data_IF_315183117893
#
_entry.id   IF_315183117893
#
_cell.length_a   1.000
_cell.length_b   1.000
_cell.length_c   1.000
_cell.angle_alpha   90.00
_cell.angle_beta   90.00
_cell.angle_gamma   90.00
#
_symmetry.space_group_name_H-M   'P 1'
#
loop_
_entity.id
_entity.type
_entity.pdbx_description
1 polymer ?
#
# COMPACT_ATOMS: atom_id res chain seq x y z
N UNK A 1 6.53 16.73 3.49
CA UNK A 1 5.56 17.40 2.92
C UNK A 1 4.70 18.09 3.65
N UNK A 2 3.97 19.32 3.31
CA UNK A 2 2.92 19.69 4.61
C UNK A 2 1.75 19.63 4.87
N UNK A 3 1.28 18.75 3.94
CA UNK A 3 -0.10 18.12 3.29
C UNK A 3 0.04 16.90 4.90
N UNK A 4 1.21 16.14 4.99
CA UNK A 4 1.43 15.35 5.50
C UNK A 4 1.09 15.22 6.96
N UNK A 5 1.75 16.64 7.60
CA UNK A 5 2.29 16.73 8.50
C UNK A 5 1.02 17.84 9.51
N UNK A 6 -0.21 17.75 8.24
CA UNK A 6 -1.64 18.30 9.21
C UNK A 6 -2.42 16.97 8.80
N UNK A 7 -2.23 16.04 8.93
CA UNK A 7 -2.81 14.67 8.54
C UNK A 7 -2.72 13.70 10.21
N UNK A 8 -3.86 13.34 10.81
CA UNK A 8 -3.54 13.05 11.82
C UNK A 8 -3.46 10.94 11.28
N UNK A 9 -2.90 10.20 12.00
CA UNK A 9 -3.39 8.45 11.91
C UNK A 9 -4.42 8.87 12.35
N UNK A 10 -5.05 7.97 11.85
CA UNK A 10 -6.80 7.25 11.71
C UNK A 10 -7.53 8.50 11.43
N UNK A 11 -7.50 9.63 10.93
CA UNK A 11 -8.07 10.90 10.62
C UNK A 11 -8.98 9.98 9.47
N UNK A 12 -10.29 10.31 9.20
CA UNK A 12 -10.65 10.07 7.44
C UNK A 12 -10.98 10.82 6.95
N UNK A 13 -10.66 10.95 5.39
CA UNK A 13 -10.92 11.73 4.34
C UNK A 13 -11.04 12.21 3.40
N UNK A 14 -11.90 12.48 2.45
CA UNK A 14 -12.33 12.17 0.97
C UNK A 14 -11.58 12.02 0.15
N UNK A 15 -11.47 11.44 -0.60
CA UNK A 15 -10.84 11.61 -2.19
C UNK A 15 -10.11 12.29 -2.26
N UNK A 16 -10.82 13.77 -2.39
CA UNK A 16 -9.84 14.83 -3.17
C UNK A 16 -8.94 15.30 -2.02
N UNK A 17 -8.76 14.83 -0.88
CA UNK A 17 -8.00 15.19 0.18
C UNK A 17 -6.41 14.01 -0.35
N UNK A 18 -6.88 13.09 -0.50
CA UNK A 18 -5.86 12.09 -0.56
C UNK A 18 -5.20 12.20 -2.34
N UNK A 19 -5.83 12.48 -3.02
CA UNK A 19 -5.68 12.67 -4.73
C UNK A 19 -4.63 13.77 -4.67
N UNK A 20 -4.88 14.57 -3.58
CA UNK A 20 -3.21 15.64 -3.64
C UNK A 20 -2.01 15.37 -3.45
N UNK A 21 -1.85 13.64 -2.79
CA UNK A 21 -1.23 13.24 -2.61
C UNK A 21 -0.86 11.88 -3.40
N UNK A 22 -2.24 11.02 -3.17
CA UNK A 22 -1.74 9.67 -4.43
C UNK A 22 -2.57 10.26 -5.48
N UNK A 23 -1.84 10.71 -6.85
CA UNK A 23 -2.22 11.26 -7.75
C UNK A 23 -3.26 10.54 -8.44
N UNK A 24 -3.24 9.19 -8.35
CA UNK A 24 -3.69 8.36 -9.37
C UNK A 24 -4.67 7.34 -8.57
N UNK A 25 -5.76 6.80 -9.27
CA UNK A 25 -6.38 5.77 -8.82
C UNK A 25 -6.05 4.68 -8.60
N UNK A 26 -5.07 3.81 -8.98
CA UNK A 26 -4.23 2.29 -8.57
C UNK A 26 -3.60 2.71 -7.26
N UNK A 27 -3.85 1.11 -6.79
CA UNK A 27 -3.47 1.38 -5.18
C UNK A 27 -1.99 1.65 -5.21
N UNK A 28 -1.05 1.72 -5.74
CA UNK A 28 0.23 1.87 -6.24
C UNK A 28 0.82 2.89 -6.81
N UNK A 29 0.97 4.32 -6.35
CA UNK A 29 1.27 5.43 -6.77
C UNK A 29 3.00 5.53 -6.61
N UNK A 30 3.70 5.64 -7.83
CA UNK A 30 5.27 5.74 -8.43
C UNK A 30 5.35 6.62 -9.20
N UNK A 31 6.33 7.31 -9.09
CA UNK A 31 7.49 8.25 -9.91
C UNK A 31 8.92 8.09 -10.02
N UNK A 32 9.15 7.48 -11.51
CA UNK A 32 10.54 7.12 -12.18
C UNK A 32 11.22 5.86 -10.86
N UNK A 33 10.59 5.08 -10.75
CA UNK A 33 10.39 3.89 -9.88
C UNK A 33 10.82 4.18 -8.29
N UNK A 34 10.50 5.04 -7.83
CA UNK A 34 10.63 5.69 -6.17
C UNK A 34 8.60 5.71 -6.20
N UNK A 35 9.01 4.81 -5.08
CA UNK A 35 7.40 4.42 -4.29
C UNK A 35 7.20 6.02 -3.63
N UNK A 36 5.72 6.30 -4.04
CA UNK A 36 4.71 7.96 -3.30
C UNK A 36 4.09 7.41 -2.20
N UNK A 37 2.95 6.34 -3.05
CA UNK A 37 1.66 6.43 -1.58
C UNK A 37 1.34 5.25 -1.90
N UNK A 38 0.00 4.54 -0.86
CA UNK A 38 -0.51 3.43 -0.80
C UNK A 38 -1.44 3.75 -0.37
N UNK A 39 -2.39 2.64 -1.27
CA UNK A 39 -4.10 2.72 -1.16
C UNK A 39 -4.23 1.38 -0.57
N UNK A 40 -4.82 1.14 0.81
CA UNK A 40 -5.62 -0.53 0.27
C UNK A 40 -7.12 -0.32 1.04
N UNK A 41 -7.72 -1.46 0.88
CA UNK A 41 -8.71 -1.60 1.30
C UNK A 41 -9.14 -3.43 2.33
N UNK A 42 -7.56 -3.44 2.58
CA UNK A 42 -7.75 -4.98 3.39
C UNK A 42 -8.41 -6.28 2.16
N UNK A 43 -8.61 -6.02 0.85
CA UNK A 43 -9.18 -7.11 0.33
C UNK A 43 -10.68 -6.96 1.11
N UNK A 44 -11.55 -6.28 1.42
CA UNK A 44 -13.12 -5.65 1.33
C UNK A 44 -13.73 -5.59 0.37
N UNK A 45 -12.94 -4.82 -0.77
CA UNK A 45 -13.77 -4.18 -1.81
C UNK A 45 -13.23 -4.62 -2.93
N UNK A 46 -12.26 -5.19 -2.89
CA UNK A 46 -11.04 -5.75 -4.23
C UNK A 46 -10.30 -7.07 -3.58
N UNK A 47 -11.37 -8.18 -3.39
CA UNK A 47 -10.70 -9.19 -3.01
C UNK A 47 -9.56 -10.04 -3.57
N UNK A 48 -9.11 -9.52 -5.41
CA UNK A 48 -8.01 -9.78 -5.89
C UNK A 48 -6.84 -8.99 -5.17
N UNK A 49 -6.76 -8.22 -4.73
CA UNK A 49 -5.81 -7.86 -3.79
C UNK A 49 -5.87 -8.09 -2.04
N UNK A 50 -5.39 -9.50 -1.52
CA UNK A 50 -6.12 -9.94 -0.55
C UNK A 50 -4.69 -9.10 0.70
N UNK A 51 -4.41 -8.13 0.46
CA UNK A 51 -4.32 -7.46 1.89
C UNK A 51 -4.80 -8.14 3.42
N UNK A 52 -3.32 -7.68 4.20
CA UNK A 52 -4.49 -8.49 6.10
C UNK A 52 -2.76 -8.08 6.61
N UNK A 53 -3.60 -7.43 8.17
CA UNK A 53 -2.72 -7.04 8.67
C UNK A 53 -1.89 -8.12 9.12
N UNK A 54 -0.64 -7.90 9.92
CA UNK A 54 0.30 -9.25 10.82
C UNK A 54 0.13 -9.30 11.71
N UNK A 55 1.06 -10.00 12.72
CA UNK A 55 0.76 -10.28 13.69
C UNK A 55 1.19 -9.70 14.82
N UNK A 56 1.40 -8.44 14.54
CA UNK A 56 1.43 -7.27 15.22
C UNK A 56 0.58 -6.22 14.77
N UNK A 57 0.32 -5.06 15.78
CA UNK A 57 -0.55 -4.05 15.11
C UNK A 57 0.51 -2.74 13.77
N UNK A 58 1.91 -3.01 13.81
CA UNK A 58 2.67 -2.09 13.21
C UNK A 58 2.79 -2.52 12.04
N UNK A 59 2.52 -4.22 11.69
CA UNK A 59 2.41 -4.74 9.90
C UNK A 59 1.21 -5.28 9.37
N UNK A 60 1.62 -5.11 7.69
CA UNK A 60 0.74 -5.40 7.34
C UNK A 60 1.05 -5.79 5.85
N UNK A 61 0.35 -7.26 5.44
CA UNK A 61 1.05 -7.36 4.81
C UNK A 61 -0.08 -6.91 2.88
N UNK A 62 0.69 -6.51 2.03
CA UNK A 62 0.12 -5.77 1.00
C UNK A 62 0.95 -6.43 0.05
N UNK A 63 -0.62 -6.79 -1.04
CA UNK A 63 -0.65 -7.44 -2.49
C UNK A 63 0.35 -6.64 -3.41
N UNK A 64 0.70 -6.91 -3.97
CA UNK A 64 1.40 -6.10 -5.40
C UNK A 64 0.58 -6.30 -6.56
N UNK A 65 0.99 -5.47 -7.39
CA UNK A 65 -0.13 -4.68 -8.83
C UNK A 65 -0.20 -5.86 -9.61
N UNK A 66 -1.24 -6.35 -10.14
CA UNK A 66 -1.53 -7.03 -10.86
C UNK A 66 -2.86 -7.92 -10.90
N UNK A 67 -4.19 -7.27 -11.84
CA UNK A 67 -5.54 -7.95 -11.00
C UNK A 67 -5.96 -9.59 -11.56
N UNK A 68 -5.42 -9.57 -12.95
CA UNK A 68 -5.83 -11.20 -13.34
C UNK A 68 -4.48 -12.10 -13.29
N UNK A 69 -4.25 -13.40 -13.53
CA UNK A 69 -3.18 -14.09 -13.63
C UNK A 69 -2.21 -13.94 -12.62
N UNK A 70 -0.72 -14.50 -13.02
CA UNK A 70 0.74 -14.42 -12.38
C UNK A 70 0.73 -12.96 -12.65
N UNK A 71 1.10 -12.28 -11.34
CA UNK A 71 1.70 -11.02 -11.11
C UNK A 71 2.88 -10.97 -11.70
N UNK A 72 3.59 -9.53 -12.26
CA UNK A 72 4.36 -9.87 -12.87
C UNK A 72 5.36 -8.51 -12.01
N UNK A 73 6.81 -8.40 -12.52
CA UNK A 73 7.65 -7.04 -12.19
C UNK A 73 7.43 -5.79 -13.34
N UNK A 74 6.23 -5.46 -12.73
CA UNK A 74 6.02 -3.95 -13.73
C UNK A 74 6.45 -2.99 -12.77
N UNK A 75 6.28 -2.34 -13.28
CA UNK A 75 6.93 -0.58 -12.50
C UNK A 75 6.19 -0.77 -10.88
N UNK A 76 5.50 -0.78 -10.70
CA UNK A 76 4.26 -0.66 -9.38
C UNK A 76 5.68 -1.76 -8.58
N UNK A 77 5.13 -2.83 -8.81
CA UNK A 77 5.88 -4.07 -7.96
C UNK A 77 7.38 -3.76 -7.99
N UNK A 78 8.26 -3.05 -8.99
CA UNK A 78 9.50 -2.95 -9.09
C UNK A 78 9.97 -1.82 -7.95
N UNK A 79 8.35 -0.68 -8.01
CA UNK A 79 8.83 0.62 -7.53
C UNK A 79 9.08 -0.06 -6.03
N UNK A 80 7.89 -1.02 -5.33
CA UNK A 80 8.20 -1.57 -3.63
C UNK A 80 9.16 -2.27 -3.45
N UNK A 81 9.99 -2.65 -5.02
CA UNK A 81 11.25 -3.73 -4.12
C UNK A 81 11.94 -2.80 -4.06
N UNK A 82 12.13 -1.35 -4.92
CA UNK A 82 12.72 -0.38 -4.52
C UNK A 82 12.95 0.39 -3.38
N UNK A 83 11.89 0.42 -2.78
CA UNK A 83 11.69 0.87 -1.38
C UNK A 83 11.91 0.23 -0.62
N UNK A 84 12.33 -1.35 -0.42
CA UNK A 84 13.08 -1.90 0.52
C UNK A 84 14.45 -1.53 0.33
N UNK A 85 14.86 -0.93 -0.44
CA UNK A 85 16.73 -0.82 -0.92
C UNK A 85 16.11 1.05 -0.01
N UNK A 86 15.43 1.38 -0.39
CA UNK A 86 15.77 3.08 0.05
C UNK A 86 15.74 2.95 1.29
N UNK A 87 14.20 2.26 1.47
CA UNK A 87 13.92 2.31 3.30
C UNK A 87 13.14 3.79 4.02
N UNK A 88 12.72 4.56 2.73
CA UNK A 88 12.06 5.68 3.00
C UNK A 88 10.41 5.26 3.31
N UNK A 89 9.93 5.65 4.19
CA UNK A 89 8.24 5.56 4.66
C UNK A 89 7.39 6.44 3.50
N UNK A 90 6.56 5.68 3.47
CA UNK A 90 5.38 6.30 2.00
C UNK A 90 4.23 6.22 3.04
N UNK A 91 3.49 7.26 2.78
CA UNK A 91 1.65 7.14 3.43
C UNK A 91 1.25 6.17 2.63
N UNK A 92 -0.19 5.58 3.58
CA UNK A 92 -0.44 4.29 3.60
C UNK A 92 -2.04 5.10 3.55
N UNK A 93 -2.97 4.86 2.67
CA UNK A 93 -4.25 5.05 3.36
C UNK A 93 -5.59 3.65 2.59
N UNK A 94 -6.55 3.62 4.14
CA UNK A 94 -6.89 3.00 4.22
C UNK A 94 -8.85 3.05 3.12
N UNK A 95 -9.66 2.18 2.45
CA UNK A 95 -10.71 3.14 1.84
C UNK A 95 -11.78 2.14 2.72
N UNK A 96 -12.90 2.98 3.70
CA UNK A 96 -13.24 2.52 4.32
C UNK A 96 -14.93 2.38 3.84
N UNK A 97 -15.11 3.07 2.70
CA UNK A 97 -16.05 3.40 2.14
C UNK A 97 -15.81 4.36 0.85
N UNK A 98 -16.83 4.63 0.34
CA UNK A 98 -16.94 5.34 -1.14
C UNK A 98 -16.65 6.87 0.14
N UNK A 99 -15.63 7.48 -0.56
CA UNK A 99 -14.73 8.63 -0.16
C UNK A 99 -14.54 9.24 1.36
N UNK A 100 -14.03 7.37 1.97
CA UNK A 100 -14.27 7.83 3.05
C UNK A 100 -13.04 7.28 2.84
N UNK A 101 -11.81 7.25 3.77
CA UNK A 101 -10.33 7.31 3.20
C UNK A 101 -9.76 7.44 4.77
N UNK A 102 -9.07 6.50 5.73
CA UNK A 102 -8.47 6.37 6.84
C UNK A 102 -6.95 6.42 6.76
N UNK A 103 -6.58 7.61 7.03
CA UNK A 103 -5.03 7.74 6.96
C UNK A 103 -4.54 6.59 8.59
N UNK A 104 -3.71 5.79 7.58
CA UNK A 104 -2.76 4.81 8.51
C UNK A 104 -1.89 4.95 8.87
N UNK A 105 -0.90 6.07 8.46
CA UNK A 105 0.67 6.88 8.82
C UNK A 105 1.19 5.88 7.52
N UNK A 106 2.64 7.09 7.96
CA UNK A 106 3.95 6.27 7.42
C UNK A 106 4.03 5.40 7.65
N UNK A 107 4.55 4.13 6.18
CA UNK A 107 4.92 2.97 6.62
C UNK A 107 6.20 2.46 5.40
N UNK A 108 7.07 1.58 5.98
CA UNK A 108 8.31 1.04 5.01
C UNK A 108 8.24 -0.02 4.45
N UNK A 109 8.31 -0.35 3.38
CA UNK A 109 8.16 -1.71 3.13
C UNK A 109 9.61 -2.57 3.65
N UNK A 110 9.49 -3.44 4.26
CA UNK A 110 10.86 -4.22 4.68
C UNK A 110 11.13 -5.43 3.90
N UNK A 111 10.39 -6.14 3.26
CA UNK A 111 10.58 -7.71 2.94
C UNK A 111 9.37 -7.62 1.74
N UNK A 112 9.67 -8.78 0.60
CA UNK A 112 9.02 -9.14 -0.38
C UNK A 112 9.19 -10.47 -0.40
N UNK A 113 7.95 -11.25 -1.08
CA UNK A 113 7.61 -12.90 -1.14
C UNK A 113 7.20 -13.12 -2.67
N UNK A 114 7.37 -13.62 -3.33
CA UNK A 114 6.37 -14.20 -4.54
C UNK A 114 6.48 -15.14 -4.17
N UNK A 115 4.67 -15.45 -3.91
CA UNK A 115 4.14 -16.75 -3.36
C UNK A 115 2.81 -17.21 -4.09
N UNK A 116 2.35 -18.39 -4.19
CA UNK A 116 1.58 -18.91 -4.82
C UNK A 116 0.23 -18.38 -3.80
N UNK A 117 -0.80 -17.72 -4.36
CA UNK A 117 -1.97 -17.76 -3.72
C UNK A 117 -3.36 -18.80 -4.09
N UNK A 118 -3.28 -19.79 -2.90
CA UNK A 118 -4.48 -20.69 -3.23
C UNK A 118 -5.74 -20.68 -3.46
N UNK A 119 -6.62 -19.50 -3.14
CA UNK A 119 -7.77 -19.23 -3.37
C UNK A 119 -7.94 -18.81 -4.42
N UNK A 120 -7.40 -17.69 -5.21
CA UNK A 120 -7.17 -17.18 -6.75
C UNK A 120 -6.16 -17.82 -8.25
N UNK A 121 -5.51 -19.05 -7.43
CA UNK A 121 -4.79 -20.08 -8.13
C UNK A 121 -4.02 -19.42 -9.05
N UNK A 122 -3.15 -18.43 -8.52
CA UNK A 122 -2.19 -17.53 -8.73
C UNK A 122 -1.19 -17.42 -8.28
N UNK A 123 0.39 -16.29 -8.81
CA UNK A 123 1.27 -16.56 -8.19
C UNK A 123 1.36 -14.50 -8.05
N UNK A 124 1.62 -14.26 -6.81
CA UNK A 124 1.39 -12.83 -6.41
C UNK A 124 2.44 -12.27 -5.82
N UNK A 125 2.71 -11.19 -5.93
CA UNK A 125 3.79 -10.45 -5.16
C UNK A 125 3.36 -10.04 -3.57
N UNK A 126 3.85 -10.64 -2.52
CA UNK A 126 3.22 -10.57 -0.78
C UNK A 126 4.60 -9.36 -0.59
N UNK A 127 4.08 -8.06 -0.31
CA UNK A 127 4.91 -7.12 0.44
C UNK A 127 5.14 -7.10 2.06
N UNK A 128 6.09 -7.04 2.96
CA UNK A 128 5.51 -6.59 4.42
C UNK A 128 5.88 -5.44 4.51
N UNK A 129 4.72 -4.54 4.84
CA UNK A 129 5.07 -3.05 5.39
C UNK A 129 4.71 -3.04 6.80
N UNK A 130 5.87 -2.00 7.30
CA UNK A 130 5.90 -1.55 8.80
C UNK A 130 5.94 -0.33 8.98
N UNK A 131 5.03 0.18 10.22
CA UNK A 131 4.65 0.98 10.08
C UNK A 131 5.72 2.02 10.53
N UNK A 132 6.01 3.14 10.36
CA UNK A 132 7.16 4.21 11.17
C UNK A 132 6.65 4.52 12.45
N UNK A 133 7.81 4.23 13.74
CA UNK A 133 7.57 4.59 14.90
C UNK A 133 7.50 6.03 14.90
N UNK A 134 6.71 6.28 15.70
CA UNK A 134 6.20 7.55 16.10
C UNK A 134 7.57 8.26 17.17
N UNK A 135 8.21 9.02 16.74
CA UNK A 135 9.36 9.70 18.11
C UNK A 135 8.77 10.89 19.14
#
# INVERSE_FOLDING_TARGET
MPLLDEIEIGEVLPWSRVAELHKIRNGIHQRSGRLISLLTDFGRINPCYPDFRGETPDIIHYTGSGRRGDQKLDAANQALLNAIKTGHPVPLFNKLAVNQWQYLGPFTVIDAQYIHDETRHRMIWKFTLRQQADE
#
